data_IF_267972860199
#
_entry.id   IF_267972860199
#
_cell.length_a   1.000
_cell.length_b   1.000
_cell.length_c   1.000
_cell.angle_alpha   90.00
_cell.angle_beta   90.00
_cell.angle_gamma   90.00
#
_symmetry.space_group_name_H-M   'P 1'
#
loop_
_entity.id
_entity.type
_entity.pdbx_description
1 polymer ?
#
# COMPACT_ATOMS: atom_id res chain seq x y z
N UNK A 1 -4.49 5.94 27.32
CA UNK A 1 -4.08 5.26 25.85
C UNK A 1 -5.01 5.49 25.01
N UNK A 2 -5.17 6.37 23.93
CA UNK A 2 -5.92 6.40 22.98
C UNK A 2 -5.40 5.38 22.03
N UNK A 3 -5.82 4.32 21.04
CA UNK A 3 -5.29 3.81 19.95
C UNK A 3 -6.27 4.70 18.61
N UNK A 4 -5.92 5.07 17.56
CA UNK A 4 -6.44 5.47 16.70
C UNK A 4 -6.07 4.26 15.52
N UNK A 5 -7.61 3.98 14.40
CA UNK A 5 -7.56 3.20 13.00
C UNK A 5 -7.15 4.35 12.04
N UNK A 6 -6.18 3.88 11.09
CA UNK A 6 -5.80 4.58 10.03
C UNK A 6 -6.19 3.80 8.96
N UNK A 7 -6.81 4.33 7.94
CA UNK A 7 -6.61 3.20 6.47
C UNK A 7 -6.17 3.95 5.29
N UNK A 8 -5.94 3.63 4.72
CA UNK A 8 -5.31 3.84 2.93
C UNK A 8 -6.34 3.14 2.20
N UNK A 9 -7.39 3.54 1.99
CA UNK A 9 -8.27 2.99 0.88
C UNK A 9 -8.73 3.52 -0.03
N UNK A 10 -9.41 2.39 -1.24
CA UNK A 10 -9.79 3.03 -2.56
C UNK A 10 -10.05 2.26 -3.46
N UNK A 11 -10.52 2.70 -4.60
CA UNK A 11 -10.44 2.57 -6.07
C UNK A 11 -9.49 2.71 -6.54
N UNK A 12 -8.75 2.86 -7.49
CA UNK A 12 -7.77 3.84 -8.77
C UNK A 12 -7.30 2.96 -9.68
N UNK A 13 -7.38 3.56 -10.48
CA UNK A 13 -6.59 3.58 -12.38
C UNK A 13 -5.48 3.47 -12.43
N UNK A 14 -4.63 2.84 -12.49
CA UNK A 14 -3.09 2.53 -12.92
C UNK A 14 -2.97 2.69 -14.39
N UNK A 15 -1.46 3.14 -14.75
CA UNK A 15 -1.10 2.67 -15.92
C UNK A 15 0.21 1.87 -15.44
N UNK A 16 0.87 1.29 -15.70
CA UNK A 16 2.50 0.06 -15.42
C UNK A 16 3.48 1.24 -15.82
N UNK A 17 4.23 1.28 -15.53
CA UNK A 17 5.85 2.07 -15.85
C UNK A 17 6.84 1.12 -15.62
N UNK A 18 6.43 -0.29 -15.43
CA UNK A 18 7.31 -1.22 -15.38
C UNK A 18 7.00 -1.91 -14.24
N UNK A 19 7.74 -3.26 -14.09
CA UNK A 19 7.14 -4.32 -12.83
C UNK A 19 8.22 -3.92 -11.73
N UNK A 20 9.77 -3.60 -11.87
CA UNK A 20 10.80 -2.89 -11.41
C UNK A 20 10.54 -1.59 -11.21
N UNK A 21 9.64 -0.80 -11.83
CA UNK A 21 9.68 0.63 -11.39
C UNK A 21 8.21 1.04 -10.46
N UNK A 22 8.42 0.68 -8.96
CA UNK A 22 7.00 1.55 -8.18
C UNK A 22 6.98 2.82 -8.98
N UNK A 23 5.60 3.25 -9.06
CA UNK A 23 5.13 4.66 -9.24
C UNK A 23 3.90 4.37 -7.95
N UNK A 24 3.86 6.14 -7.51
CA UNK A 24 3.13 6.38 -6.81
C UNK A 24 1.36 6.25 -7.43
N UNK A 25 0.76 5.46 -6.79
CA UNK A 25 -0.94 5.16 -7.22
C UNK A 25 -1.97 6.10 -7.19
N UNK A 26 -1.73 6.50 -5.94
CA UNK A 26 -2.35 7.95 -6.00
C UNK A 26 -2.34 8.65 -4.82
N UNK A 27 -2.10 10.28 -4.71
CA UNK A 27 -2.15 11.30 -4.02
C UNK A 27 -2.39 10.88 -2.45
N UNK A 28 -3.54 10.48 -2.35
CA UNK A 28 -4.70 10.47 -1.05
C UNK A 28 -3.99 9.31 -0.38
N UNK A 29 -3.10 8.15 -1.18
CA UNK A 29 -2.71 6.75 -0.39
C UNK A 29 -1.77 7.46 0.06
N UNK A 30 -1.40 8.39 1.28
CA UNK A 30 -0.32 8.98 1.97
C UNK A 30 -0.91 8.80 3.42
N UNK A 31 -0.08 9.06 4.23
CA UNK A 31 0.10 9.56 5.77
C UNK A 31 1.09 9.01 6.54
N UNK A 32 1.14 10.33 7.31
CA UNK A 32 2.65 10.66 8.00
C UNK A 32 1.94 10.39 9.15
N UNK A 33 3.10 9.87 10.01
CA UNK A 33 2.88 9.13 11.41
C UNK A 33 3.07 10.81 12.12
N UNK A 34 1.92 11.25 13.31
CA UNK A 34 2.08 12.12 14.26
C UNK A 34 3.16 12.09 14.73
N UNK A 35 3.74 12.90 15.06
CA UNK A 35 5.25 12.93 15.88
C UNK A 35 4.01 12.90 17.70
N UNK A 36 5.09 11.57 18.36
CA UNK A 36 4.74 11.91 19.37
C UNK A 36 3.83 10.09 19.59
N UNK A 37 3.41 9.61 18.09
CA UNK A 37 2.80 8.57 18.23
C UNK A 37 3.51 7.43 17.21
N UNK A 38 3.23 6.20 17.56
CA UNK A 38 3.96 4.75 16.51
C UNK A 38 2.42 4.77 15.69
N UNK A 39 2.80 3.87 14.64
CA UNK A 39 1.73 3.08 14.05
C UNK A 39 2.59 2.08 13.31
N UNK A 40 1.41 1.23 13.05
CA UNK A 40 2.12 -0.37 12.91
C UNK A 40 0.56 -1.04 11.81
N UNK A 41 1.43 -0.67 10.57
CA UNK A 41 0.40 -1.69 9.43
C UNK A 41 0.09 -2.88 10.29
N UNK A 42 -1.32 -3.38 9.72
CA UNK A 42 -1.75 -4.55 10.45
C UNK A 42 -2.50 -5.47 9.66
N UNK A 43 -3.24 -5.10 7.96
CA UNK A 43 -3.37 -5.67 6.98
C UNK A 43 -3.51 -5.06 5.37
N UNK A 44 -3.20 -6.10 4.68
CA UNK A 44 -3.48 -5.28 3.46
C UNK A 44 -4.44 -6.09 2.56
N UNK A 45 -5.42 -5.39 2.00
CA UNK A 45 -6.51 -6.59 0.86
C UNK A 45 -6.22 -5.48 -0.02
N UNK A 46 -6.78 -6.33 -1.22
CA UNK A 46 -6.20 -6.01 -2.66
C UNK A 46 -6.88 -6.35 -3.63
N UNK A 47 -7.63 -5.98 -4.56
CA UNK A 47 -7.69 -6.48 -5.96
C UNK A 47 -7.25 -5.94 -7.14
N UNK A 48 -7.20 -6.74 -8.11
CA UNK A 48 -6.39 -6.50 -9.41
C UNK A 48 -7.93 -6.75 -10.22
N UNK A 49 -7.88 -5.94 -11.22
CA UNK A 49 -8.71 -6.30 -12.91
C UNK A 49 -7.59 -6.36 -14.03
N UNK A 50 -6.55 -6.39 -13.88
CA UNK A 50 -5.67 -6.36 -14.89
C UNK A 50 -5.43 -8.07 -15.54
N UNK A 51 -4.87 -8.19 -16.40
CA UNK A 51 -4.69 -8.92 -17.14
C UNK A 51 -3.49 -10.06 -17.02
N UNK A 52 -2.79 -9.17 -15.94
CA UNK A 52 -1.75 -9.83 -15.32
C UNK A 52 -1.11 -9.10 -13.88
N UNK A 53 -0.09 -9.83 -13.47
CA UNK A 53 0.01 -9.83 -12.06
C UNK A 53 0.61 -8.14 -11.79
N UNK A 54 0.35 -7.70 -10.79
CA UNK A 54 0.74 -6.37 -10.69
C UNK A 54 1.04 -6.27 -9.19
N UNK A 55 2.07 -5.51 -8.56
CA UNK A 55 2.32 -5.67 -7.08
C UNK A 55 1.95 -4.39 -6.29
N UNK A 56 1.35 -4.10 -5.39
CA UNK A 56 0.92 -2.68 -4.41
C UNK A 56 2.06 -3.44 -3.92
N UNK A 57 2.85 -1.99 -3.33
CA UNK A 57 4.51 -1.81 -2.72
C UNK A 57 4.24 -0.46 -1.48
N UNK A 58 4.37 -0.87 -0.17
CA UNK A 58 4.06 0.03 0.98
C UNK A 58 5.42 0.51 1.03
N UNK A 59 5.88 1.91 0.61
CA UNK A 59 6.61 2.99 0.58
C UNK A 59 6.73 3.06 2.25
N UNK A 60 8.11 3.36 2.78
CA UNK A 60 8.27 4.13 3.75
C UNK A 60 9.58 4.77 3.62
N UNK A 61 9.24 6.54 4.03
CA UNK A 61 10.19 7.33 3.88
C UNK A 61 10.70 7.19 2.55
N UNK A 62 10.31 7.24 1.34
CA UNK A 62 10.36 6.42 -0.67
C UNK A 62 11.17 4.95 -0.19
N UNK A 63 11.21 4.40 0.27
CA UNK A 63 12.17 3.42 0.24
C UNK A 63 10.92 2.38 0.33
N UNK A 64 10.89 1.01 -0.15
CA UNK A 64 9.98 0.01 -0.63
C UNK A 64 10.09 -1.20 0.83
N UNK A 65 9.25 -0.99 1.81
CA UNK A 65 8.77 -1.65 3.06
C UNK A 65 8.30 -2.83 2.83
N UNK A 66 6.87 -2.98 2.12
CA UNK A 66 6.72 -4.36 2.04
C UNK A 66 5.86 -4.54 0.22
N UNK A 67 6.03 -5.83 -0.19
CA UNK A 67 5.60 -6.10 -1.36
C UNK A 67 3.85 -7.06 -1.13
N UNK A 68 3.23 -6.66 -1.91
CA UNK A 68 1.90 -7.32 -1.65
C UNK A 68 1.51 -7.52 -3.60
N UNK A 69 1.78 -8.83 -4.03
CA UNK A 69 1.62 -9.19 -5.51
C UNK A 69 0.51 -9.69 -5.40
N UNK A 70 -0.19 -9.63 -6.61
CA UNK A 70 -1.39 -9.90 -7.13
C UNK A 70 -1.56 -10.19 -8.45
N UNK A 71 -1.69 -11.51 -8.93
CA UNK A 71 -2.38 -11.90 -10.01
C UNK A 71 -3.14 -12.18 -10.47
N UNK A 72 -3.28 -11.81 -11.89
CA UNK A 72 -4.42 -11.49 -13.15
C UNK A 72 -5.58 -11.49 -12.46
N UNK A 73 -6.70 -10.84 -12.29
CA UNK A 73 -7.87 -10.56 -11.67
C UNK A 73 -8.35 -11.07 -10.45
N UNK A 74 -7.30 -11.29 -9.63
CA UNK A 74 -6.88 -12.29 -8.41
C UNK A 74 -6.78 -10.80 -7.56
N UNK A 75 -7.43 -11.16 -6.24
CA UNK A 75 -7.53 -10.69 -5.00
C UNK A 75 -6.80 -11.31 -3.97
N UNK A 76 -6.31 -10.54 -2.99
CA UNK A 76 -5.37 -11.02 -1.81
C UNK A 76 -5.93 -10.49 -0.34
N UNK A 77 -5.89 -10.75 0.87
CA UNK A 77 -6.11 -10.66 2.28
C UNK A 77 -4.78 -11.01 2.88
N UNK A 78 -4.05 -10.44 3.17
CA UNK A 78 -2.92 -10.09 3.63
C UNK A 78 -2.88 -9.50 5.38
N UNK A 79 -2.77 -10.75 6.42
CA UNK A 79 -2.83 -10.18 7.65
C UNK A 79 -1.12 -9.90 7.62
N UNK A 80 -0.73 -8.89 8.59
CA UNK A 80 0.59 -8.57 8.60
C UNK A 80 1.25 -9.23 9.79
N UNK A 81 1.89 -10.76 9.95
CA UNK A 81 2.66 -11.45 11.43
C UNK A 81 4.11 -10.63 11.80
N UNK A 82 4.41 -9.89 10.48
CA UNK A 82 6.13 -9.16 10.70
C UNK A 82 5.12 -7.23 10.76
N UNK A 83 5.32 -6.96 12.41
CA UNK A 83 5.06 -5.73 12.08
C UNK A 83 6.07 -5.02 13.06
N UNK A 84 5.98 -3.81 11.78
CA UNK A 84 7.21 -2.59 12.31
C UNK A 84 6.69 -1.43 13.16
N UNK A 85 6.97 -1.08 13.60
CA UNK A 85 6.87 0.31 14.56
C UNK A 85 7.49 1.77 14.02
N UNK A 86 5.91 2.10 13.51
CA UNK A 86 6.65 3.44 12.62
C UNK A 86 6.63 4.72 13.77
N UNK A 87 7.94 5.48 13.59
CA UNK A 87 7.98 6.30 14.44
C UNK A 87 7.11 7.25 14.27
N UNK A 88 7.10 8.84 14.77
CA UNK A 88 6.42 10.23 14.22
C UNK A 88 7.45 10.50 13.12
N UNK A 89 6.35 11.10 12.13
CA UNK A 89 7.66 11.43 10.75
C UNK A 89 7.72 10.67 9.68
N UNK A 90 7.31 9.48 9.88
CA UNK A 90 7.32 8.80 9.29
C UNK A 90 6.53 8.81 8.39
N UNK A 91 6.92 8.79 6.74
CA UNK A 91 6.19 8.98 5.52
C UNK A 91 5.89 7.39 4.90
N UNK A 92 4.51 7.09 4.89
CA UNK A 92 4.04 6.11 4.40
C UNK A 92 3.06 6.41 3.14
N UNK A 93 3.57 5.64 2.09
CA UNK A 93 2.49 5.33 0.75
C UNK A 93 2.58 4.46 -0.16
N UNK A 94 1.61 4.18 -0.57
CA UNK A 94 1.26 2.96 -1.61
C UNK A 94 1.63 3.41 -3.39
N UNK A 95 2.72 2.85 -3.69
CA UNK A 95 2.91 2.25 -4.49
C UNK A 95 2.12 1.13 -5.53
N UNK A 96 2.55 1.22 -7.09
CA UNK A 96 1.49 0.40 -7.74
C UNK A 96 3.56 -0.22 -8.64
N UNK A 97 3.67 -1.45 -8.79
CA UNK A 97 4.87 -1.76 -9.81
C UNK A 97 3.53 -2.79 -10.69
N UNK A 98 3.78 -2.46 -11.70
CA UNK A 98 2.60 -2.93 -13.07
C UNK A 98 3.72 -2.91 -14.08
N UNK A 99 3.54 -4.08 -15.29
CA UNK A 99 4.44 -3.97 -16.52
C UNK A 99 4.11 -2.71 -17.37
N UNK A 100 5.06 -2.35 -17.71
CA UNK A 100 4.97 -1.16 -18.66
C UNK A 100 3.95 -1.43 -19.71
N UNK A 101 3.25 -0.68 -19.74
CA UNK A 101 1.78 -0.08 -20.25
C UNK A 101 0.44 -0.56 -20.03
N UNK A 102 0.40 -1.82 -18.71
CA UNK A 102 -0.25 -2.31 -19.06
C UNK A 102 -1.39 -1.20 -17.96
N UNK A 103 -2.62 -2.01 -18.27
CA UNK A 103 -3.47 -0.57 -17.70
C UNK A 103 -4.94 -1.43 -16.79
N UNK A 104 -5.45 -0.80 -15.69
CA UNK A 104 -6.18 -1.64 -15.05
C UNK A 104 -6.70 -0.92 -14.02
N UNK A 105 -7.45 -1.69 -12.46
CA UNK A 105 -8.02 -0.87 -11.66
C UNK A 105 -7.31 -1.80 -10.49
N UNK A 106 -7.36 -1.22 -9.40
CA UNK A 106 -7.12 -1.73 -8.31
C UNK A 106 -7.64 -1.46 -6.76
N UNK A 107 -8.62 -2.65 -6.11
CA UNK A 107 -9.05 -2.22 -5.08
C UNK A 107 -7.50 -2.45 -3.96
N UNK A 108 -7.59 -1.10 -3.04
CA UNK A 108 -6.65 -1.06 -1.47
C UNK A 108 -7.59 -1.22 -0.42
N UNK A 109 -7.01 -1.44 0.61
CA UNK A 109 -7.53 -1.34 2.03
C UNK A 109 -6.49 -1.95 2.80
N UNK A 110 -5.71 -0.68 3.51
CA UNK A 110 -4.81 -1.23 4.34
C UNK A 110 -5.00 -0.13 5.38
N UNK A 111 -4.87 -0.64 6.47
CA UNK A 111 -5.36 -0.72 8.09
C UNK A 111 -3.87 -0.62 8.74
N UNK A 112 -4.19 0.41 9.50
CA UNK A 112 -3.13 0.94 10.15
C UNK A 112 -3.30 1.20 11.81
N UNK A 113 -3.03 0.82 12.52
CA UNK A 113 -3.10 1.50 13.84
C UNK A 113 -2.07 2.65 14.20
N UNK A 114 -2.65 3.62 14.93
CA UNK A 114 -2.08 4.57 15.40
C UNK A 114 -1.81 4.70 17.47
N UNK A 115 -0.69 4.53 18.09
CA UNK A 115 -0.51 4.94 19.59
C UNK A 115 0.03 5.79 20.39
#
# INVERSE_FOLDING_TARGET
MHTKNRFLQGIFQFTGEGINKPAPLDATLSYVVPDGSIAQALYFRGGNTADELVALVLMRDGVPMRYFPMGAKADVHVPLRVVEDLEGGTAIELYIAAPDGLTGSVIVDVGLVEV
#
